data_IF_638628273144
#
_entry.id   IF_638628273144
#
_cell.length_a   1.000
_cell.length_b   1.000
_cell.length_c   1.000
_cell.angle_alpha   90.00
_cell.angle_beta   90.00
_cell.angle_gamma   90.00
#
_symmetry.space_group_name_H-M   'P 1'
#
loop_
_entity.id
_entity.type
_entity.pdbx_description
1 polymer ?
#
# COMPACT_ATOMS: atom_id res chain seq x y z
N UNK A 1 -11.75 -60.63 -14.01
CA UNK A 1 -10.55 -59.85 -13.85
C UNK A 1 -11.03 -58.72 -14.93
N UNK A 2 -11.06 -57.68 -14.07
CA UNK A 2 -11.68 -56.10 -14.21
C UNK A 2 -10.62 -55.35 -13.94
N UNK A 3 -9.47 -54.72 -14.72
CA UNK A 3 -8.55 -53.67 -14.30
C UNK A 3 -8.94 -52.44 -14.11
N UNK A 4 -9.27 -51.67 -12.85
CA UNK A 4 -9.57 -50.40 -12.44
C UNK A 4 -8.57 -49.48 -13.00
N UNK A 5 -8.98 -48.80 -13.97
CA UNK A 5 -7.72 -47.65 -14.42
C UNK A 5 -8.22 -46.41 -13.23
N UNK A 6 -7.18 -46.06 -12.40
CA UNK A 6 -7.07 -44.96 -11.43
C UNK A 6 -6.66 -43.93 -12.66
N UNK A 7 -7.58 -42.55 -12.20
CA UNK A 7 -7.78 -41.76 -13.03
C UNK A 7 -6.14 -41.11 -12.32
N UNK A 8 -5.03 -40.14 -13.02
CA UNK A 8 -4.74 -39.29 -12.50
C UNK A 8 -4.78 -37.98 -11.64
N UNK A 9 -4.15 -38.03 -10.89
CA UNK A 9 -4.25 -36.51 -9.57
C UNK A 9 -4.52 -35.60 -10.42
N UNK A 10 -5.55 -34.72 -9.83
CA UNK A 10 -5.95 -33.31 -10.59
C UNK A 10 -5.09 -32.14 -10.98
N UNK A 11 -4.73 -31.57 -11.87
CA UNK A 11 -3.60 -30.73 -12.27
C UNK A 11 -3.49 -29.52 -11.06
N UNK A 12 -4.73 -29.51 -10.42
CA UNK A 12 -5.23 -28.16 -10.04
C UNK A 12 -4.46 -27.98 -8.42
N UNK A 13 -3.75 -29.13 -7.73
CA UNK A 13 -2.86 -28.88 -6.88
C UNK A 13 -1.78 -28.27 -6.89
N UNK A 14 -1.06 -28.42 -7.55
CA UNK A 14 0.40 -28.30 -7.65
C UNK A 14 0.52 -26.53 -8.19
N UNK A 15 -0.63 -25.75 -8.85
CA UNK A 15 -0.65 -24.72 -9.14
C UNK A 15 -0.95 -23.26 -8.19
N UNK A 16 -1.75 -24.31 -7.15
CA UNK A 16 -2.10 -23.52 -5.67
C UNK A 16 -1.18 -23.63 -4.75
N UNK A 17 -0.36 -24.20 -4.86
CA UNK A 17 0.82 -24.30 -3.82
C UNK A 17 1.94 -23.39 -3.93
N UNK A 18 2.11 -23.55 -6.22
CA UNK A 18 3.46 -22.62 -6.41
C UNK A 18 3.22 -21.09 -6.12
N UNK A 19 1.59 -20.78 -6.14
CA UNK A 19 1.39 -19.53 -6.16
C UNK A 19 0.78 -18.51 -4.67
N UNK A 20 1.21 -19.25 -3.90
CA UNK A 20 0.88 -18.63 -2.46
C UNK A 20 2.34 -18.69 -1.80
N UNK A 21 3.51 -19.66 -2.73
CA UNK A 21 4.93 -19.32 -1.78
C UNK A 21 5.65 -17.88 -2.53
N UNK A 22 4.84 -17.32 -3.05
CA UNK A 22 5.80 -16.43 -4.19
C UNK A 22 5.23 -14.62 -3.37
N UNK A 23 4.03 -14.85 -2.54
CA UNK A 23 3.64 -13.55 -2.36
C UNK A 23 4.20 -12.89 -0.93
N UNK A 24 5.02 -13.23 0.12
CA UNK A 24 5.19 -13.24 1.20
C UNK A 24 6.44 -12.28 1.10
N UNK A 25 6.47 -11.17 1.11
CA UNK A 25 8.02 -10.14 1.12
C UNK A 25 8.05 -9.10 -0.18
N UNK A 26 7.08 -9.57 -1.29
CA UNK A 26 7.42 -9.20 -2.38
C UNK A 26 6.58 -7.90 -2.72
N UNK A 27 5.72 -7.58 -1.78
CA UNK A 27 4.44 -6.69 -2.25
C UNK A 27 4.40 -5.35 -0.84
N UNK A 28 4.32 -4.03 -1.34
CA UNK A 28 3.71 -3.36 -0.17
C UNK A 28 2.32 -2.51 -0.42
N UNK A 29 1.91 -1.99 0.18
CA UNK A 29 0.64 -1.06 0.11
C UNK A 29 1.32 0.50 0.50
N UNK A 30 1.04 1.29 -0.83
CA UNK A 30 1.51 2.80 -0.23
C UNK A 30 -0.03 3.59 -0.71
N UNK A 31 -0.09 4.86 0.07
CA UNK A 31 -1.47 5.89 -0.09
C UNK A 31 -0.57 7.63 -0.22
N UNK A 32 -0.89 8.11 -1.49
CA UNK A 32 -0.36 9.24 -1.50
C UNK A 32 -1.29 9.67 -0.46
N UNK A 33 -1.42 10.66 0.25
CA UNK A 33 -2.57 11.53 1.01
C UNK A 33 -2.50 12.97 0.74
N UNK A 34 -4.13 13.44 0.93
CA UNK A 34 -4.68 14.75 0.47
C UNK A 34 -4.03 15.75 0.35
N UNK A 35 -2.78 16.09 0.95
CA UNK A 35 -1.93 17.12 0.81
C UNK A 35 -1.05 17.05 0.10
N UNK A 36 -0.34 15.98 -0.34
CA UNK A 36 0.35 16.01 -1.31
C UNK A 36 -0.26 15.97 -2.77
N UNK A 37 -1.36 15.14 -2.72
CA UNK A 37 -2.23 14.67 -3.67
C UNK A 37 -3.07 15.97 -4.68
N UNK A 38 -3.37 16.85 -3.28
CA UNK A 38 -3.97 17.87 -3.65
C UNK A 38 -2.83 19.65 -4.24
N UNK A 39 -1.95 19.51 -4.07
CA UNK A 39 -0.87 20.21 -3.84
C UNK A 39 0.32 19.70 -5.44
N UNK A 40 -0.55 18.64 -6.24
CA UNK A 40 -0.11 18.51 -7.55
C UNK A 40 1.15 17.58 -7.76
N UNK A 41 1.62 16.69 -6.58
CA UNK A 41 2.72 16.16 -6.06
C UNK A 41 2.68 14.59 -6.78
N UNK A 42 1.22 14.37 -7.10
CA UNK A 42 1.17 12.30 -7.16
C UNK A 42 1.49 12.18 -8.73
N UNK A 43 2.67 13.13 -9.55
CA UNK A 43 3.72 12.41 -10.89
C UNK A 43 5.41 12.26 -9.89
N UNK A 44 5.08 13.46 -9.21
CA UNK A 44 7.08 13.25 -9.01
C UNK A 44 6.74 12.62 -7.82
N UNK A 45 6.19 11.69 -6.82
CA UNK A 45 5.88 10.68 -5.85
C UNK A 45 5.62 9.63 -6.95
N UNK A 46 5.41 8.77 -8.22
CA UNK A 46 5.03 8.30 -8.67
C UNK A 46 6.32 7.91 -9.28
N UNK A 47 7.00 8.74 -9.66
CA UNK A 47 8.58 8.81 -10.83
C UNK A 47 9.63 8.17 -9.37
N UNK A 48 9.11 8.79 -7.93
CA UNK A 48 10.21 8.59 -7.43
C UNK A 48 10.44 7.32 -7.08
N UNK A 49 9.18 6.58 -7.10
CA UNK A 49 8.58 5.21 -6.48
C UNK A 49 9.27 4.08 -7.94
N UNK A 50 9.13 4.54 -9.16
CA UNK A 50 9.29 3.72 -10.22
C UNK A 50 11.13 4.16 -10.21
N UNK A 51 11.26 4.82 -10.39
CA UNK A 51 12.78 5.28 -10.31
C UNK A 51 13.62 4.75 -9.40
N UNK A 52 12.97 4.06 -8.08
CA UNK A 52 13.34 3.29 -6.88
C UNK A 52 13.11 2.03 -7.36
N UNK A 53 12.68 1.32 -8.42
CA UNK A 53 12.62 -0.08 -9.23
C UNK A 53 11.64 -0.96 -8.40
N UNK A 54 10.55 -0.20 -8.10
CA UNK A 54 9.09 -0.55 -7.47
C UNK A 54 8.26 -0.95 -9.11
N UNK A 55 7.46 -1.59 -9.02
CA UNK A 55 6.45 -2.30 -10.27
C UNK A 55 5.16 -1.49 -9.50
N UNK A 56 4.38 -0.62 -10.09
CA UNK A 56 3.26 -0.51 -10.03
C UNK A 56 1.97 -1.70 -10.01
N UNK A 57 1.86 -2.52 -9.37
CA UNK A 57 0.68 -3.58 -9.53
C UNK A 57 -0.80 -3.15 -9.93
N UNK A 58 -1.10 -1.99 -8.63
CA UNK A 58 -2.46 -1.44 -8.99
C UNK A 58 -2.43 -0.22 -8.22
N UNK A 59 -2.90 0.75 -9.33
CA UNK A 59 -3.40 2.40 -8.70
C UNK A 59 -4.99 3.00 -9.30
N UNK A 60 -5.13 3.83 -7.94
CA UNK A 60 -5.86 4.50 -8.35
C UNK A 60 -6.50 5.89 -7.51
N UNK A 61 -7.10 6.95 -8.27
CA UNK A 61 -7.52 8.01 -7.12
C UNK A 61 -8.92 8.32 -6.93
N UNK A 62 -9.31 7.90 -5.83
CA UNK A 62 -10.47 8.33 -4.92
C UNK A 62 -10.53 9.15 -3.64
N UNK A 63 -12.00 9.75 -3.31
CA UNK A 63 -11.89 10.19 -2.38
C UNK A 63 -12.85 9.05 -1.50
N UNK A 64 -11.84 9.13 -0.09
CA UNK A 64 -12.50 9.03 0.78
C UNK A 64 -14.05 9.26 1.62
N UNK A 65 -14.80 8.65 1.92
CA UNK A 65 -15.73 9.44 3.28
C UNK A 65 -14.81 9.11 4.81
N UNK A 66 -15.35 9.98 5.38
CA UNK A 66 -14.88 9.87 6.80
C UNK A 66 -15.19 8.52 7.53
N UNK A 67 -16.25 7.74 7.19
CA UNK A 67 -16.50 6.28 7.43
C UNK A 67 -15.71 5.60 7.41
N UNK A 68 -15.13 5.53 5.51
CA UNK A 68 -14.48 4.50 4.95
C UNK A 68 -12.46 4.56 5.39
N UNK A 69 -12.50 6.39 5.76
CA UNK A 69 -11.35 6.58 6.83
C UNK A 69 -11.15 5.78 8.20
N UNK A 70 -12.45 6.18 9.01
CA UNK A 70 -12.35 5.29 9.94
C UNK A 70 -12.22 3.73 9.61
N UNK A 71 -12.90 3.55 8.84
CA UNK A 71 -12.62 2.10 8.66
C UNK A 71 -11.27 1.32 8.61
N UNK A 72 -10.65 2.13 7.66
CA UNK A 72 -9.03 2.07 7.15
C UNK A 72 -8.29 2.37 8.77
N UNK A 73 -8.21 2.88 9.22
CA UNK A 73 -7.73 3.58 10.84
C UNK A 73 -7.89 2.64 12.29
N UNK A 74 -9.27 1.73 11.66
CA UNK A 74 -9.56 1.49 12.76
C UNK A 74 -9.09 0.61 14.03
N UNK A 75 -7.46 0.67 13.57
CA UNK A 75 -6.76 0.02 14.77
C UNK A 75 -6.41 1.42 15.62
N UNK A 76 -6.45 2.67 15.13
CA UNK A 76 -6.55 3.35 15.70
C UNK A 76 -7.46 4.12 16.68
N UNK A 77 -8.77 3.14 16.50
CA UNK A 77 -9.99 3.98 17.22
C UNK A 77 -9.66 4.61 18.14
N UNK A 78 -9.03 3.93 19.21
CA UNK A 78 -9.04 4.46 20.73
C UNK A 78 -7.90 5.91 21.07
N UNK A 79 -6.95 6.08 20.07
CA UNK A 79 -6.54 7.21 20.36
C UNK A 79 -7.07 8.60 19.90
N UNK A 80 -6.59 9.66 20.78
CA UNK A 80 -7.00 10.43 21.20
C UNK A 80 -7.04 11.27 19.38
N UNK A 81 -6.01 10.96 18.41
CA UNK A 81 -5.89 11.45 17.54
C UNK A 81 -6.94 11.31 16.08
N UNK A 82 -7.79 10.12 16.60
CA UNK A 82 -8.55 9.97 15.19
C UNK A 82 -9.34 10.08 14.89
N UNK A 83 -10.06 10.46 15.36
CA UNK A 83 -11.02 11.52 14.84
C UNK A 83 -10.58 12.90 13.59
N UNK A 84 -9.41 13.52 14.26
CA UNK A 84 -8.66 14.13 13.17
C UNK A 84 -7.60 13.79 12.25
N UNK A 85 -7.63 12.48 12.32
CA UNK A 85 -7.13 11.77 11.25
C UNK A 85 -7.79 11.34 10.36
N UNK A 86 -9.21 11.28 10.31
CA UNK A 86 -10.33 10.29 9.54
C UNK A 86 -10.81 12.00 9.00
N UNK A 87 -10.56 12.73 9.60
CA UNK A 87 -11.11 14.26 8.59
C UNK A 87 -10.53 14.23 7.51
N UNK A 88 -8.71 14.85 8.21
CA UNK A 88 -7.55 14.66 6.90
C UNK A 88 -8.01 13.79 5.91
N UNK A 89 -8.19 12.10 6.34
CA UNK A 89 -8.01 11.59 4.99
C UNK A 89 -9.36 11.50 3.84
N UNK A 90 -10.02 12.09 4.73
CA UNK A 90 -11.73 12.41 3.87
C UNK A 90 -11.60 13.88 3.21
N UNK A 91 -10.85 14.76 3.43
CA UNK A 91 -11.03 15.88 3.12
C UNK A 91 -10.40 16.53 1.71
N UNK A 92 -9.52 15.07 1.04
CA UNK A 92 -9.52 15.50 -0.25
C UNK A 92 -9.42 14.16 -1.25
N UNK A 93 -8.64 13.85 -2.38
CA UNK A 93 -8.44 13.02 -3.07
C UNK A 93 -7.21 12.49 -2.53
N UNK A 94 -7.00 10.60 -2.30
CA UNK A 94 -5.73 10.26 -1.78
C UNK A 94 -5.57 9.26 -3.26
N UNK A 95 -4.34 8.68 -3.37
CA UNK A 95 -3.98 7.51 -4.60
C UNK A 95 -3.72 6.71 -4.02
N UNK A 96 -4.24 5.49 -3.44
CA UNK A 96 -3.66 4.16 -2.93
C UNK A 96 -3.38 3.18 -3.98
N UNK A 97 -1.83 2.88 -3.79
CA UNK A 97 -0.87 1.69 -5.01
C UNK A 97 -0.99 0.59 -4.39
N UNK A 98 -0.62 -0.32 -5.06
CA UNK A 98 -0.21 -1.41 -4.76
C UNK A 98 1.49 -1.85 -5.41
N UNK A 99 2.54 -1.93 -4.70
CA UNK A 99 4.04 -2.21 -5.04
C UNK A 99 4.41 -2.90 -4.98
N UNK A 100 4.97 -3.47 -5.80
CA UNK A 100 6.15 -4.80 -5.91
C UNK A 100 7.45 -4.67 -6.11
N UNK A 101 8.24 -5.34 -5.42
CA UNK A 101 10.05 -5.33 -5.15
C UNK A 101 10.19 -6.51 -4.21
N UNK A 102 11.39 -6.60 -4.62
CA UNK A 102 12.26 -7.52 -3.58
C UNK A 102 12.36 -6.92 -2.11
N UNK A 103 11.92 -7.24 -1.12
CA UNK A 103 11.97 -7.08 0.07
C UNK A 103 11.19 -4.99 0.36
N UNK A 104 9.71 -5.36 -0.42
CA UNK A 104 9.02 -4.06 -0.77
C UNK A 104 8.44 -2.99 0.33
N UNK A 105 8.45 -3.78 1.51
CA UNK A 105 7.81 -2.90 2.96
C UNK A 105 9.17 -2.04 3.70
N UNK A 106 10.23 -3.08 3.63
CA UNK A 106 11.71 -2.19 4.20
C UNK A 106 12.39 -1.22 3.14
N UNK A 107 12.41 -1.41 2.15
CA UNK A 107 12.69 -0.50 0.93
C UNK A 107 12.57 0.69 0.65
N UNK A 108 10.76 0.47 0.87
CA UNK A 108 9.58 1.45 0.60
C UNK A 108 9.30 2.49 1.94
N UNK A 109 9.70 1.84 2.84
CA UNK A 109 10.09 2.48 3.91
C UNK A 109 10.84 3.64 4.38
N UNK A 110 12.54 3.11 3.51
CA UNK A 110 13.57 3.73 3.42
C UNK A 110 13.31 4.96 2.34
N UNK A 111 12.27 4.82 1.34
CA UNK A 111 12.26 5.46 0.18
C UNK A 111 11.64 6.61 0.49
N UNK A 112 10.45 6.45 1.32
CA UNK A 112 9.56 7.37 1.93
C UNK A 112 10.20 8.20 3.31
N UNK A 113 10.75 7.63 3.84
CA UNK A 113 11.23 8.49 4.89
C UNK A 113 10.75 8.58 6.40
N UNK A 114 11.18 9.10 7.34
CA UNK A 114 10.79 9.29 9.02
C UNK A 114 9.21 9.66 8.38
N UNK A 115 8.37 9.86 9.47
CA UNK A 115 7.40 10.03 9.70
C UNK A 115 7.23 11.32 9.68
N UNK A 116 8.33 12.06 10.98
CA UNK A 116 8.45 13.46 10.84
C UNK A 116 9.18 13.80 9.68
N UNK A 117 9.06 14.74 8.91
CA UNK A 117 9.92 15.62 7.75
C UNK A 117 10.66 15.96 8.25
N UNK A 118 11.11 16.34 9.45
CA UNK A 118 12.26 17.17 9.94
C UNK A 118 13.73 16.23 10.46
N UNK A 119 12.96 14.98 10.66
CA UNK A 119 14.39 13.72 10.54
C UNK A 119 14.04 12.86 9.43
N UNK A 120 13.65 13.18 8.26
CA UNK A 120 13.40 12.09 7.42
C UNK A 120 14.87 12.43 6.61
N UNK A 121 15.80 11.81 6.14
CA UNK A 121 16.83 11.77 5.39
C UNK A 121 16.30 12.90 4.10
N UNK A 122 17.28 13.29 3.67
CA UNK A 122 17.26 14.03 2.96
C UNK A 122 17.10 12.95 0.82
N UNK A 123 16.43 13.48 0.19
CA UNK A 123 15.99 12.98 -0.56
C UNK A 123 14.70 11.57 -1.05
N UNK A 124 14.24 11.82 0.15
CA UNK A 124 13.44 11.07 1.06
C UNK A 124 11.69 11.60 0.11
N UNK A 125 10.36 10.75 0.30
CA UNK A 125 9.22 11.42 -0.13
C UNK A 125 8.67 12.18 0.72
N UNK A 126 9.32 12.21 1.84
CA UNK A 126 8.62 12.74 3.17
C UNK A 126 9.39 14.58 3.69
N UNK A 127 10.70 13.92 3.01
CA UNK A 127 11.40 14.94 3.20
C UNK A 127 11.31 16.26 2.25
N UNK A 128 10.76 15.76 1.59
CA UNK A 128 10.78 16.41 0.00
C UNK A 128 9.43 17.19 -0.45
N UNK A 129 8.06 16.57 0.37
CA UNK A 129 6.50 17.04 0.27
C UNK A 129 5.54 16.95 1.27
N UNK A 130 6.37 16.49 2.60
CA UNK A 130 5.62 16.56 3.80
C UNK A 130 5.74 17.54 4.45
N UNK A 131 4.21 18.42 4.61
CA UNK A 131 4.43 19.49 5.49
C UNK A 131 4.41 19.37 7.18
N UNK A 132 4.27 18.45 7.69
CA UNK A 132 4.09 18.13 9.04
C UNK A 132 4.34 16.16 9.38
N UNK A 133 4.28 16.23 10.53
CA UNK A 133 3.87 14.74 11.32
C UNK A 133 2.43 14.01 10.62
N UNK A 134 1.67 15.26 10.82
CA UNK A 134 0.09 14.49 10.56
C UNK A 134 0.19 14.99 8.59
N UNK A 135 0.29 16.01 8.43
CA UNK A 135 0.64 16.19 6.83
C UNK A 135 1.59 15.56 6.25
N UNK A 136 1.84 14.18 6.60
CA UNK A 136 3.17 13.56 6.10
C UNK A 136 3.52 13.01 5.12
N UNK A 137 2.45 13.07 3.27
CA UNK A 137 2.31 13.31 2.55
C UNK A 137 1.54 12.30 1.80
N UNK A 138 2.28 10.72 2.24
CA UNK A 138 2.60 9.38 2.15
C UNK A 138 2.53 8.57 3.07
N UNK A 139 1.60 7.62 2.85
CA UNK A 139 1.20 6.16 4.07
C UNK A 139 2.27 5.14 3.34
N UNK A 140 2.83 4.54 4.05
CA UNK A 140 3.42 3.41 3.46
C UNK A 140 3.42 2.04 4.91
N UNK A 141 3.08 0.98 4.18
CA UNK A 141 2.92 -0.22 5.51
C UNK A 141 4.19 -0.42 6.05
N UNK A 142 3.98 -1.12 7.48
CA UNK A 142 4.65 -1.42 8.61
C UNK A 142 5.10 -2.96 8.28
N UNK A 143 4.23 -3.34 7.78
CA UNK A 143 4.47 -5.53 7.60
C UNK A 143 4.27 -5.79 6.39
N UNK A 144 4.24 -6.69 6.01
CA UNK A 144 3.65 -8.06 4.66
C UNK A 144 2.06 -8.05 5.11
N UNK A 145 1.86 -8.54 6.36
CA UNK A 145 0.54 -8.95 6.69
C UNK A 145 -0.39 -7.26 6.36
N UNK A 146 -0.06 -6.19 7.87
CA UNK A 146 -0.74 -5.33 6.92
C UNK A 146 -0.59 -4.42 5.49
N UNK A 147 0.39 -4.74 4.53
CA UNK A 147 0.12 -4.45 3.41
C UNK A 147 -0.74 -5.22 2.83
N UNK A 148 -0.91 -6.53 2.79
CA UNK A 148 -1.88 -7.51 2.29
C UNK A 148 -3.59 -6.56 2.83
N UNK A 149 -3.29 -6.36 3.98
CA UNK A 149 -4.75 -6.02 4.84
C UNK A 149 -5.64 -4.84 4.03
N UNK A 150 -4.36 -3.80 3.86
CA UNK A 150 -4.86 -2.50 3.19
C UNK A 150 -4.72 -2.54 1.73
N UNK A 151 -3.65 -3.54 1.56
CA UNK A 151 -4.24 -3.51 -0.25
C UNK A 151 -5.46 -4.17 -0.89
N UNK A 152 -6.09 -5.39 0.21
CA UNK A 152 -7.56 -5.39 -0.09
C UNK A 152 -8.69 -4.58 0.30
N UNK A 153 -8.25 -3.73 1.26
CA UNK A 153 -9.52 -2.26 1.38
C UNK A 153 -9.66 -1.83 0.58
N UNK A 154 -8.22 -1.54 -0.61
CA UNK A 154 -8.86 -0.57 -1.82
C UNK A 154 -9.12 -1.37 -3.25
N UNK A 155 -8.30 -2.55 -3.18
CA UNK A 155 -8.33 -3.24 -4.52
C UNK A 155 -8.99 -4.80 -4.45
N UNK A 156 -9.44 -5.27 -5.40
CA UNK A 156 -10.13 -6.12 -5.57
C UNK A 156 -9.10 -7.14 -6.17
N UNK A 157 -9.05 -8.37 -6.45
CA UNK A 157 -8.10 -9.02 -7.22
C UNK A 157 -8.02 -9.22 -8.76
N UNK A 158 -8.62 -8.71 -9.44
CA UNK A 158 -8.81 -8.00 -11.15
C UNK A 158 -8.49 -6.64 -11.12
N UNK A 159 -7.97 -5.96 -9.79
CA UNK A 159 -7.56 -4.57 -10.49
C UNK A 159 -5.65 -4.99 -10.39
N UNK A 160 -5.64 -6.05 -10.05
CA UNK A 160 -4.01 -6.30 -9.42
C UNK A 160 -3.20 -7.09 -10.97
N UNK A 161 -2.30 -6.51 -11.64
CA UNK A 161 -1.29 -7.04 -12.67
C UNK A 161 -0.58 -6.35 -13.19
#
# INVERSE_FOLDING_TARGET
MGRCFGYPPSFDSFAAEKINLKMAGNRTFTMIKPDAASAGHTGAITKMIEEAGFRIVAMKKVKLTNELAGQFYAIHKERPFYGELCAYMSSGAIVPMILEKENAVEDFRKLIGATDPKKAAPGTVRALFAKSIDANAIHGSDSDANAEIEGNFFFSQFERF
#
